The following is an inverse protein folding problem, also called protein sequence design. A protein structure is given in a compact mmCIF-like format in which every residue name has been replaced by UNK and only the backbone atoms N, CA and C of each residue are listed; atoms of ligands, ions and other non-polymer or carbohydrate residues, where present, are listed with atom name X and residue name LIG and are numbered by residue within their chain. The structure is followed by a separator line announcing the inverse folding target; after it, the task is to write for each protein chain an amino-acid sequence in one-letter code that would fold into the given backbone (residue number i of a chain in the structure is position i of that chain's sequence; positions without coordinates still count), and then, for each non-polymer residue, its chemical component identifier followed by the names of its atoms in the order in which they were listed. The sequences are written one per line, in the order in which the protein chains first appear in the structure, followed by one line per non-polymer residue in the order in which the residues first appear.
data_IF_992950139544
#
_entry.id   IF_992950139544
#
_cell.length_a   1.000
_cell.length_b   1.000
_cell.length_c   1.000
_cell.angle_alpha   90.00
_cell.angle_beta   90.00
_cell.angle_gamma   90.00
#
_symmetry.space_group_name_H-M   'P 1'
#
loop_
_entity.id
_entity.type
_entity.pdbx_description
1 polymer ?
#
# COMPACT_ATOMS: atom_id res chain seq x y z
N UNK A 1 -12.91 10.07 -11.43
CA UNK A 1 -11.81 9.91 -11.90
C UNK A 1 -10.80 8.82 -12.05
N UNK A 2 -10.46 8.36 -10.91
CA UNK A 2 -9.74 6.94 -10.44
C UNK A 2 -10.71 5.89 -11.04
N UNK A 3 -11.87 5.77 -10.93
CA UNK A 3 -12.55 4.71 -10.87
C UNK A 3 -12.54 4.66 -12.20
N UNK A 4 -12.72 5.67 -12.74
CA UNK A 4 -12.88 5.91 -14.47
C UNK A 4 -11.34 5.78 -15.74
N UNK A 5 -10.00 5.15 -15.01
CA UNK A 5 -8.92 4.86 -15.77
C UNK A 5 -8.89 3.44 -15.91
N UNK A 6 -10.01 2.60 -15.03
CA UNK A 6 -9.62 1.11 -15.17
C UNK A 6 -8.63 0.41 -14.33
N UNK A 7 -8.94 0.94 -12.90
CA UNK A 7 -8.04 0.64 -11.79
C UNK A 7 -9.18 -0.47 -11.48
N UNK A 8 -8.60 -1.49 -10.51
CA UNK A 8 -10.02 -2.44 -10.04
C UNK A 8 -9.83 -2.26 -8.29
N UNK A 9 -8.81 -1.78 -7.93
CA UNK A 9 -8.85 -1.48 -6.63
C UNK A 9 -8.52 0.13 -5.77
N UNK A 10 -8.68 1.01 -5.34
CA UNK A 10 -8.53 2.00 -4.98
C UNK A 10 -8.82 2.32 -3.54
N UNK A 11 -7.37 2.18 -3.20
CA UNK A 11 -7.15 2.70 -1.36
C UNK A 11 -7.98 4.24 -1.16
N UNK A 12 -9.49 4.22 -0.96
CA UNK A 12 -10.35 5.20 -0.56
C UNK A 12 -9.72 6.46 0.58
N UNK A 13 -9.42 5.72 1.55
CA UNK A 13 -9.48 6.49 2.90
C UNK A 13 -8.13 5.74 4.02
N UNK A 14 -8.24 6.26 5.53
CA UNK A 14 -7.79 5.73 6.68
C UNK A 14 -9.11 5.90 7.93
N UNK A 15 -9.71 4.97 8.34
CA UNK A 15 -10.20 5.41 9.73
C UNK A 15 -9.40 5.27 11.08
N UNK A 16 -8.37 6.44 10.81
CA UNK A 16 -7.23 6.65 11.69
C UNK A 16 -7.99 8.18 12.50
N UNK A 17 -7.55 8.13 13.75
CA UNK A 17 -7.91 9.10 14.47
C UNK A 17 -6.99 10.40 14.02
N UNK A 18 -8.51 11.65 13.90
CA UNK A 18 -8.20 12.94 13.20
C UNK A 18 -6.95 13.31 14.06
N UNK A 19 -7.03 13.36 15.61
CA UNK A 19 -5.83 14.06 16.37
C UNK A 19 -4.43 13.97 15.55
N UNK A 20 -3.95 12.36 15.23
CA UNK A 20 -2.90 11.87 14.48
C UNK A 20 -2.84 12.34 13.27
N UNK A 21 -3.97 12.00 12.21
CA UNK A 21 -3.57 11.94 10.90
C UNK A 21 -4.55 12.92 10.85
N UNK A 22 -4.52 13.86 10.63
CA UNK A 22 -5.52 15.16 10.35
C UNK A 22 -6.08 15.22 9.09
N UNK A 23 -4.89 14.85 8.13
CA UNK A 23 -4.88 14.65 6.55
C UNK A 23 -6.38 13.48 6.60
N UNK A 24 -6.58 12.82 6.83
CA UNK A 24 -7.53 11.84 6.88
C UNK A 24 -9.13 12.00 7.54
N UNK A 25 -9.26 13.52 8.57
CA UNK A 25 -10.31 13.72 9.08
C UNK A 25 -11.50 13.44 8.66
N UNK A 26 -11.91 13.79 6.93
CA UNK A 26 -12.86 13.25 6.60
C UNK A 26 -13.27 11.83 5.83
N UNK A 27 -12.38 11.59 6.42
CA UNK A 27 -12.17 9.25 6.17
C UNK A 27 -14.19 9.31 6.25
N UNK A 28 -15.22 9.69 6.87
CA UNK A 28 -16.50 9.12 6.42
C UNK A 28 -16.73 9.70 5.71
N UNK A 29 -17.08 11.48 5.03
CA UNK A 29 -17.36 11.96 4.38
C UNK A 29 -16.69 11.83 2.83
N UNK A 30 -15.53 11.45 3.16
CA UNK A 30 -14.95 10.44 1.32
C UNK A 30 -15.57 9.38 1.35
N UNK A 31 -15.44 8.62 1.61
CA UNK A 31 -16.00 7.11 1.78
C UNK A 31 -17.44 6.94 1.19
N UNK A 32 -18.17 7.34 2.08
CA UNK A 32 -19.71 8.33 1.51
C UNK A 32 -20.23 8.59 0.31
N UNK A 33 -19.54 9.55 -0.08
CA UNK A 33 -19.39 10.66 -0.87
C UNK A 33 -18.78 10.76 -2.17
N UNK A 34 -18.21 9.17 -2.14
CA UNK A 34 -17.10 8.35 -3.50
C UNK A 34 -18.71 8.09 -4.57
N UNK A 35 -18.66 8.02 -5.74
CA UNK A 35 -19.37 6.91 -7.04
C UNK A 35 -18.76 5.88 -6.81
N UNK A 36 -19.17 4.49 -6.13
CA UNK A 36 -19.29 3.27 -6.58
C UNK A 36 -19.04 2.72 -7.58
N UNK A 37 -18.06 2.41 -8.48
CA UNK A 37 -18.54 1.77 -9.83
C UNK A 37 -18.67 -0.19 -9.63
N UNK A 38 -19.39 -0.26 -10.24
CA UNK A 38 -19.62 -1.66 -10.52
C UNK A 38 -18.12 -2.40 -10.63
N UNK A 39 -18.03 -3.75 -9.76
CA UNK A 39 -16.56 -4.56 -9.93
C UNK A 39 -15.30 -3.68 -9.22
N UNK A 40 -15.42 -2.73 -9.10
CA UNK A 40 -14.14 -2.48 -8.52
C UNK A 40 -14.14 -2.03 -6.69
N UNK A 41 -13.01 -2.81 -5.82
CA UNK A 41 -12.91 -2.32 -4.78
C UNK A 41 -12.38 -1.23 -4.11
N UNK A 42 -13.20 -0.55 -3.03
CA UNK A 42 -12.42 0.42 -2.20
C UNK A 42 -12.56 0.49 -0.93
N UNK A 43 -11.07 -0.41 -0.54
CA UNK A 43 -10.04 -0.77 0.50
C UNK A 43 -10.23 0.27 1.67
N UNK A 44 -10.36 0.47 2.47
CA UNK A 44 -9.78 1.48 3.70
C UNK A 44 -9.06 1.08 4.81
N UNK A 45 -7.97 1.68 5.44
CA UNK A 45 -7.47 1.08 6.17
C UNK A 45 -7.77 1.15 8.00
N UNK A 46 -7.99 0.55 8.67
CA UNK A 46 -8.88 0.00 9.74
C UNK A 46 -7.75 0.22 11.01
N UNK A 47 -6.92 1.29 12.12
CA UNK A 47 -6.12 0.61 12.64
C UNK A 47 -6.71 -0.27 13.91
N UNK A 48 -8.01 -0.16 14.04
CA UNK A 48 -8.40 -0.94 15.76
C UNK A 48 -9.86 -1.82 15.59
N UNK A 49 -10.21 -1.97 16.41
CA UNK A 49 -11.98 -2.00 16.16
C UNK A 49 -12.88 -1.47 15.96
N UNK A 50 -12.26 0.06 16.48
CA UNK A 50 -13.44 1.25 16.56
C UNK A 50 -13.85 1.91 15.19
N UNK A 51 -12.09 2.46 14.39
CA UNK A 51 -11.90 2.73 13.25
C UNK A 51 -12.35 1.92 12.13
N UNK A 52 -12.68 0.35 12.52
CA UNK A 52 -13.14 -1.03 11.70
C UNK A 52 -15.21 -0.34 11.66
N UNK A 53 -15.52 -0.37 12.79
CA UNK A 53 -16.59 -0.34 13.54
C UNK A 53 -17.28 0.98 12.38
N UNK A 54 -16.63 1.89 13.07
CA UNK A 54 -16.53 3.23 11.76
C UNK A 54 -16.72 3.46 10.29
N UNK A 55 -16.08 2.44 9.57
CA UNK A 55 -15.78 1.54 8.54
C UNK A 55 -16.91 0.95 7.68
N UNK A 56 -17.28 0.24 8.33
CA UNK A 56 -18.74 -0.68 8.24
C UNK A 56 -19.68 0.13 8.08
N UNK A 57 -19.86 1.43 8.96
CA UNK A 57 -21.11 1.94 9.49
C UNK A 57 -20.75 2.90 8.08
N UNK A 58 -20.01 3.67 7.67
CA UNK A 58 -19.67 4.02 6.54
C UNK A 58 -19.57 3.67 5.05
N UNK A 59 -19.97 2.43 5.25
CA UNK A 59 -20.58 1.16 3.60
C UNK A 59 -18.92 0.51 3.24
N UNK A 60 -17.79 0.22 4.37
CA UNK A 60 -16.56 -0.41 4.02
C UNK A 60 -16.76 -2.03 3.27
N UNK A 61 -16.16 -2.23 2.18
CA UNK A 61 -16.81 -3.35 2.01
C UNK A 61 -15.54 -4.36 1.90
N UNK A 62 -14.58 -3.67 1.87
CA UNK A 62 -13.05 -4.52 2.14
C UNK A 62 -12.11 -3.43 3.42
N UNK A 63 -11.35 -3.85 3.98
CA UNK A 63 -10.78 -3.10 4.77
C UNK A 63 -9.46 -3.67 4.98
N UNK A 64 -8.16 -3.03 5.54
CA UNK A 64 -6.81 -3.01 5.45
C UNK A 64 -6.26 -3.00 7.41
N UNK A 65 -5.16 -3.34 7.31
CA UNK A 65 -4.57 -3.39 8.24
C UNK A 65 -3.10 -3.77 8.45
N UNK A 66 -2.75 -2.69 9.24
CA UNK A 66 -0.86 -2.31 9.20
C UNK A 66 -0.09 -2.95 10.25
N UNK A 67 1.13 -3.76 10.07
CA UNK A 67 2.00 -4.30 10.82
C UNK A 67 2.99 -3.78 10.50
N UNK A 68 4.16 -4.16 10.90
CA UNK A 68 5.49 -3.91 10.69
C UNK A 68 6.75 -5.65 10.90
N UNK A 69 7.60 -5.22 9.81
CA UNK A 69 8.97 -6.65 10.56
C UNK A 69 9.76 -5.99 11.61
N UNK A 70 9.54 -4.49 11.98
CA UNK A 70 10.62 -4.23 12.81
C UNK A 70 9.78 -3.66 14.50
N UNK A 71 10.54 -4.28 15.25
CA UNK A 71 10.24 -3.77 17.07
C UNK A 71 9.91 -2.51 17.20
N UNK A 72 11.08 -1.90 16.86
CA UNK A 72 11.39 -0.21 17.26
C UNK A 72 10.76 0.46 16.15
N UNK A 73 10.01 0.02 15.33
CA UNK A 73 8.92 0.77 14.11
C UNK A 73 7.77 0.72 14.74
N UNK A 74 7.52 -0.39 15.42
CA UNK A 74 6.16 -0.61 15.80
C UNK A 74 5.69 0.14 17.27
N UNK A 75 7.02 -0.05 18.17
CA UNK A 75 7.22 0.90 19.27
C UNK A 75 6.94 2.06 19.21
N UNK A 76 7.28 2.63 17.89
CA UNK A 76 7.45 4.25 17.72
C UNK A 76 6.20 5.03 17.14
N UNK A 77 5.73 3.62 16.21
CA UNK A 77 4.32 4.06 15.90
C UNK A 77 2.51 3.81 16.66
N UNK A 78 3.08 3.02 17.48
CA UNK A 78 1.81 2.57 17.94
C UNK A 78 1.67 2.24 19.24
N UNK A 79 3.10 2.03 20.08
CA UNK A 79 3.76 2.34 21.56
C UNK A 79 3.57 0.42 21.85
N UNK A 80 3.43 -0.25 21.06
CA UNK A 80 4.04 -1.95 21.41
C UNK A 80 4.59 -2.86 20.87
N UNK A 81 5.01 -3.69 20.94
CA UNK A 81 5.84 -5.03 20.35
C UNK A 81 5.08 -5.25 18.67
N UNK A 82 5.69 -6.30 17.88
CA UNK A 82 4.99 -7.00 16.82
C UNK A 82 3.48 -7.26 17.85
N UNK A 83 3.95 -8.38 18.71
CA UNK A 83 3.22 -9.74 19.31
C UNK A 83 1.86 -8.92 19.30
N UNK A 84 2.16 -7.67 20.47
CA UNK A 84 0.85 -6.98 20.68
C UNK A 84 0.23 -5.91 20.09
N UNK A 85 0.28 -5.90 18.54
CA UNK A 85 0.12 -5.44 17.11
C UNK A 85 -0.60 -6.62 16.71
N UNK A 86 -0.40 -7.55 16.43
CA UNK A 86 -0.62 -8.73 15.72
C UNK A 86 -2.13 -9.22 16.48
N UNK A 87 -2.34 -9.35 18.19
CA UNK A 87 -3.04 -9.95 18.83
C UNK A 87 -4.51 -8.75 19.00
N UNK A 88 -4.19 -7.75 19.09
CA UNK A 88 -5.01 -6.55 18.45
C UNK A 88 -5.66 -6.77 17.34
N UNK A 89 -4.85 -7.15 16.31
CA UNK A 89 -5.93 -7.54 14.78
C UNK A 89 -6.57 -8.42 15.05
N UNK A 90 -6.60 -9.43 15.72
CA UNK A 90 -7.40 -10.38 16.21
C UNK A 90 -8.85 -10.32 16.24
N UNK A 91 -9.08 -9.29 17.23
CA UNK A 91 -10.43 -8.33 17.38
C UNK A 91 -10.84 -7.96 15.92
N UNK A 92 -10.48 -7.20 15.24
CA UNK A 92 -10.74 -6.79 13.88
C UNK A 92 -10.82 -8.18 12.99
N UNK A 93 -10.32 -9.31 12.70
CA UNK A 93 -10.05 -10.07 12.20
C UNK A 93 -11.54 -10.70 12.52
N UNK A 94 -12.05 -11.33 13.17
CA UNK A 94 -13.01 -11.37 13.98
C UNK A 94 -14.27 -10.97 13.44
N UNK A 95 -14.17 -9.83 13.70
CA UNK A 95 -15.42 -9.01 13.62
C UNK A 95 -15.62 -8.63 12.29
N UNK A 96 -14.31 -8.58 11.28
CA UNK A 96 -14.31 -8.61 10.00
C UNK A 96 -14.79 -10.14 9.31
N UNK A 97 -14.61 -11.28 9.93
CA UNK A 97 -15.14 -12.66 9.31
C UNK A 97 -16.64 -12.39 10.02
N UNK A 98 -17.13 -12.14 10.76
CA UNK A 98 -18.43 -11.90 11.34
C UNK A 98 -19.37 -11.34 10.28
N UNK A 99 -18.98 -10.28 9.56
CA UNK A 99 -19.10 -9.53 8.80
C UNK A 99 -19.01 -10.10 7.15
N UNK A 100 -18.56 -10.85 6.59
CA UNK A 100 -17.93 -10.87 5.60
C UNK A 100 -17.28 -9.87 4.98
N UNK A 101 -16.04 -9.44 5.50
CA UNK A 101 -15.52 -8.11 4.99
C UNK A 101 -14.25 -8.52 4.73
N UNK A 102 -13.31 -8.72 3.37
CA UNK A 102 -12.17 -9.04 3.29
C UNK A 102 -11.34 -8.08 3.93
N UNK A 103 -10.38 -8.36 4.57
CA UNK A 103 -8.98 -7.68 5.27
C UNK A 103 -7.70 -7.83 4.57
N UNK A 104 -7.41 -6.57 3.79
CA UNK A 104 -5.95 -7.07 3.07
C UNK A 104 -4.51 -6.61 4.58
N UNK A 105 -3.74 -7.57 4.44
CA UNK A 105 -2.44 -7.06 5.43
C UNK A 105 -1.36 -6.37 5.01
N UNK A 106 -1.03 -5.40 5.63
CA UNK A 106 -0.03 -4.26 5.30
C UNK A 106 1.20 -4.77 6.25
N UNK A 107 2.68 -5.54 5.77
CA UNK A 107 3.73 -5.17 6.42
C UNK A 107 4.64 -4.02 6.11
N UNK A 108 5.19 -3.33 7.06
CA UNK A 108 6.39 -2.10 6.66
C UNK A 108 7.57 -2.73 7.22
N UNK A 109 8.19 -1.89 6.80
CA UNK A 109 10.08 -1.98 6.84
C UNK A 109 10.30 -2.99 6.42
N UNK A 110 9.91 -3.78 5.38
CA UNK A 110 10.18 -5.06 4.81
C UNK A 110 11.43 -5.34 4.14
N UNK A 111 12.38 -4.19 3.46
CA UNK A 111 13.85 -3.97 3.39
C UNK A 111 14.66 -3.26 4.16
N UNK A 112 13.97 -2.87 5.10
CA UNK A 112 14.71 -2.07 5.99
C UNK A 112 13.76 -1.38 6.60
N UNK A 113 14.37 -1.00 8.16
CA UNK A 113 13.98 0.04 8.89
C UNK A 113 14.53 1.19 9.32
N UNK A 114 14.24 2.80 9.21
CA UNK A 114 14.96 3.59 9.68
C UNK A 114 15.56 3.97 11.13
N UNK A 115 15.17 3.00 11.70
CA UNK A 115 15.82 2.53 13.24
C UNK A 115 16.22 1.32 13.25
N UNK A 116 15.81 0.73 13.07
CA UNK A 116 16.91 -1.00 13.55
C UNK A 116 17.60 -1.17 11.99
N UNK A 117 17.58 -0.67 11.01
CA UNK A 117 18.95 -0.76 9.51
C UNK A 117 18.20 -2.03 9.05
N UNK A 118 18.56 -2.57 9.12
CA UNK A 118 18.78 -3.99 8.38
C UNK A 118 17.59 -5.14 8.51
N UNK A 119 16.59 -5.51 8.21
CA UNK A 119 15.56 -6.34 8.45
C UNK A 119 15.95 -7.68 7.40
N UNK A 120 15.48 -8.68 8.40
CA UNK A 120 15.98 -9.82 8.08
C UNK A 120 14.74 -10.75 7.54
N UNK A 121 14.99 -10.81 6.70
CA UNK A 121 13.61 -11.96 5.40
C UNK A 121 13.28 -12.84 6.29
N UNK A 122 13.83 -13.53 7.27
CA UNK A 122 13.00 -14.46 8.13
C UNK A 122 11.75 -13.85 9.13
N UNK A 123 12.05 -12.40 9.15
CA UNK A 123 11.07 -11.93 10.17
C UNK A 123 9.56 -11.32 9.66
N UNK A 124 10.50 -10.82 8.43
CA UNK A 124 9.04 -10.32 7.46
C UNK A 124 7.99 -11.93 7.11
N UNK A 125 8.93 -13.02 6.75
CA UNK A 125 7.90 -13.62 6.45
C UNK A 125 7.04 -14.74 7.92
N UNK A 126 7.55 -14.47 8.51
CA UNK A 126 6.88 -14.78 10.08
C UNK A 126 5.80 -13.82 10.25
N UNK A 127 5.78 -12.29 10.19
CA UNK A 127 5.05 -11.82 10.40
C UNK A 127 3.72 -12.07 9.18
N UNK A 128 4.92 -11.90 7.98
CA UNK A 128 3.13 -11.70 6.69
C UNK A 128 2.44 -13.64 6.75
N UNK A 129 2.98 -14.26 7.55
CA UNK A 129 2.76 -15.76 7.65
C UNK A 129 1.71 -15.62 8.98
N UNK A 130 1.58 -14.88 9.86
CA UNK A 130 0.67 -14.33 10.77
C UNK A 130 -0.14 -14.03 10.30
N UNK A 131 -0.42 -12.69 9.85
CA UNK A 131 -0.88 -12.17 9.13
C UNK A 131 -1.75 -13.07 8.15
N UNK A 132 -1.71 -13.84 7.78
CA UNK A 132 -1.97 -14.34 6.48
C UNK A 132 -2.24 -15.39 6.89
N UNK A 133 -2.54 -16.57 8.16
CA UNK A 133 -2.68 -17.15 8.60
C UNK A 133 -4.37 -16.87 9.41
N UNK A 134 -4.20 -15.57 10.42
CA UNK A 134 -4.94 -14.78 10.77
C UNK A 134 -6.55 -14.57 9.99
N UNK A 135 -6.21 -14.86 8.73
CA UNK A 135 -7.13 -14.89 7.92
C UNK A 135 -7.13 -13.51 6.61
N UNK A 136 -5.76 -12.42 6.67
CA UNK A 136 -5.91 -11.92 5.83
C UNK A 136 -5.79 -12.75 4.42
N UNK A 137 -6.29 -12.11 3.07
CA UNK A 137 -6.41 -12.80 2.08
C UNK A 137 -5.47 -12.14 1.17
N UNK A 138 -4.51 -11.25 1.11
CA UNK A 138 -3.80 -10.66 0.68
C UNK A 138 -2.72 -10.23 1.65
N UNK A 139 -1.27 -10.05 1.56
CA UNK A 139 -0.10 -9.50 2.22
C UNK A 139 0.70 -8.43 1.27
N UNK A 140 0.43 -6.87 1.58
CA UNK A 140 1.49 -6.08 0.88
C UNK A 140 2.74 -6.09 1.44
N UNK A 141 3.90 -6.08 0.75
CA UNK A 141 4.88 -6.03 1.78
C UNK A 141 5.95 -4.69 1.09
N UNK A 142 5.89 -3.91 1.98
CA UNK A 142 6.19 -2.45 1.93
C UNK A 142 7.53 -2.27 2.48
N UNK A 143 8.25 -2.10 1.55
CA UNK A 143 9.44 -0.82 1.66
C UNK A 143 9.65 0.80 2.06
N UNK A 144 8.82 0.99 2.97
CA UNK A 144 8.35 2.08 3.83
C UNK A 144 9.23 3.38 3.48
N UNK A 145 10.75 2.78 3.42
CA UNK A 145 11.60 4.36 3.37
C UNK A 145 12.58 4.01 1.97
N UNK A 146 12.16 2.77 1.19
CA UNK A 146 12.74 3.31 -0.42
C UNK A 146 13.92 2.93 -0.36
N UNK A 147 14.87 1.69 1.04
CA UNK A 147 16.26 1.62 1.01
C UNK A 147 16.40 0.70 0.10
N UNK A 148 15.56 -0.12 -0.37
CA UNK A 148 15.64 -1.55 -0.74
C UNK A 148 16.45 -1.52 -2.42
N UNK A 149 16.87 -2.78 -2.25
CA UNK A 149 17.31 -2.82 -3.69
C UNK A 149 17.05 -4.37 -4.22
N UNK A 150 17.52 -4.43 -5.71
CA UNK A 150 16.63 -5.80 -6.17
C UNK A 150 17.40 -7.14 -6.05
N UNK A 151 18.59 -7.06 -5.18
CA UNK A 151 19.15 -8.52 -4.26
C UNK A 151 18.39 -8.51 -2.85
N UNK A 152 17.86 -7.24 -2.30
CA UNK A 152 17.33 -7.21 -0.83
C UNK A 152 15.76 -8.19 -1.24
N UNK A 153 15.12 -7.22 -2.13
CA UNK A 153 13.67 -7.49 -2.62
C UNK A 153 13.77 -9.02 -3.12
N UNK A 154 15.06 -9.78 -3.52
CA UNK A 154 14.89 -11.12 -4.35
C UNK A 154 15.02 -12.18 -2.94
N UNK A 155 16.13 -11.45 -2.09
CA UNK A 155 16.25 -12.24 -0.89
C UNK A 155 15.02 -12.36 0.23
N UNK A 156 14.49 -10.94 0.24
CA UNK A 156 13.34 -11.23 1.09
C UNK A 156 11.87 -12.15 0.89
N UNK A 157 11.63 -12.05 -0.72
CA UNK A 157 10.62 -12.58 -1.29
C UNK A 157 10.69 -14.00 -1.55
N UNK A 158 12.07 -14.52 -1.80
CA UNK A 158 12.33 -16.25 -1.71
C UNK A 158 11.82 -16.71 -0.09
N UNK A 159 12.20 -15.54 0.86
CA UNK A 159 12.00 -16.46 2.08
C UNK A 159 10.52 -16.42 2.46
N UNK A 160 9.89 -15.37 2.11
CA UNK A 160 8.39 -14.93 2.21
C UNK A 160 7.63 -16.32 1.41
N UNK A 161 7.73 -16.49 0.34
CA UNK A 161 7.10 -17.07 -0.84
C UNK A 161 7.09 -18.85 -0.35
N UNK A 162 8.20 -19.11 0.86
CA UNK A 162 7.87 -20.48 1.37
C UNK A 162 6.63 -20.41 1.96
N UNK A 163 6.35 -19.43 2.64
CA UNK A 163 5.36 -19.55 3.95
C UNK A 163 4.02 -19.28 3.70
N UNK A 164 4.10 -18.02 2.65
CA UNK A 164 2.94 -17.57 1.75
C UNK A 164 2.33 -17.88 0.51
N UNK A 165 1.48 -18.33 -0.41
CA UNK A 165 1.06 -18.65 -1.77
C UNK A 165 1.69 -16.95 -2.09
N UNK A 166 2.20 -17.08 -3.10
CA UNK A 166 2.72 -16.09 -4.02
C UNK A 166 1.34 -15.11 -4.45
N UNK A 167 0.22 -15.69 -4.55
CA UNK A 167 -0.90 -15.16 -5.37
C UNK A 167 -1.87 -14.43 -4.22
N UNK A 168 -1.15 -14.30 -3.03
CA UNK A 168 -1.83 -13.92 -1.49
C UNK A 168 -0.25 -12.59 -1.41
N UNK A 169 0.66 -12.55 -2.18
CA UNK A 169 1.21 -11.41 -2.25
C UNK A 169 1.15 -10.12 -2.80
N UNK A 170 1.44 -9.11 -2.30
CA UNK A 170 1.64 -7.74 -3.29
C UNK A 170 3.05 -7.26 -3.11
N UNK A 171 3.26 -6.18 -3.37
CA UNK A 171 4.42 -5.38 -3.35
C UNK A 171 4.18 -3.93 -3.01
N UNK A 172 4.65 -3.08 -2.38
CA UNK A 172 4.12 -1.62 -2.14
C UNK A 172 6.03 -1.23 -1.78
N UNK A 173 6.38 -0.30 -2.66
CA UNK A 173 7.54 0.51 -3.29
C UNK A 173 7.65 1.25 -3.47
N UNK A 174 8.61 2.28 -2.25
CA UNK A 174 8.67 3.96 -2.11
C UNK A 174 10.00 4.08 -2.91
N UNK A 175 9.54 5.14 -4.12
CA UNK A 175 10.61 6.09 -5.09
C UNK A 175 11.47 6.70 -4.12
N UNK A 176 12.00 6.72 -2.97
CA UNK A 176 13.40 7.59 -1.67
C UNK A 176 14.32 7.91 -2.78
N UNK A 177 14.66 6.50 -2.94
CA UNK A 177 16.13 6.45 -3.59
C UNK A 177 16.18 5.77 -5.23
N UNK A 178 14.79 5.98 -5.70
CA UNK A 178 14.61 5.66 -6.99
C UNK A 178 14.93 4.17 -7.33
N UNK A 179 14.54 3.40 -6.27
CA UNK A 179 14.87 1.86 -6.74
C UNK A 179 13.18 1.18 -6.84
N UNK A 180 12.07 1.74 -6.66
CA UNK A 180 10.71 1.27 -6.75
C UNK A 180 10.63 0.14 -8.36
N UNK A 181 10.67 1.39 -9.31
CA UNK A 181 10.55 0.04 -10.59
C UNK A 181 11.45 -1.10 -10.65
N UNK A 182 12.95 -0.90 -10.28
CA UNK A 182 14.14 -1.68 -10.19
C UNK A 182 13.08 -3.29 -9.17
N UNK A 183 13.24 -2.71 -8.32
CA UNK A 183 12.25 -3.51 -6.84
C UNK A 183 10.66 -4.59 -7.43
N UNK A 184 10.21 -3.40 -8.52
CA UNK A 184 8.97 -4.20 -8.77
C UNK A 184 9.18 -5.08 -9.76
N UNK A 185 10.26 -4.80 -10.66
CA UNK A 185 10.28 -5.13 -11.66
C UNK A 185 10.77 -6.98 -11.28
N UNK A 186 11.61 -7.30 -10.27
CA UNK A 186 12.49 -7.83 -9.86
C UNK A 186 11.03 -9.16 -9.19
N UNK A 187 10.42 -8.15 -8.27
CA UNK A 187 9.21 -9.14 -7.72
C UNK A 187 8.57 -9.36 -8.58
N UNK A 188 7.87 -8.64 -9.95
CA UNK A 188 6.81 -9.71 -11.31
C UNK A 188 8.31 -11.07 -11.74
N UNK A 189 9.07 -10.60 -11.68
CA UNK A 189 9.99 -11.87 -11.94
C UNK A 189 10.02 -12.81 -11.17
N UNK A 190 9.55 -12.52 -9.79
CA UNK A 190 9.43 -13.78 -9.13
C UNK A 190 7.85 -13.98 -9.10
N UNK A 191 7.37 -13.75 -9.81
CA UNK A 191 5.55 -14.28 -10.01
C UNK A 191 4.62 -13.30 -9.07
N UNK A 192 5.19 -12.48 -8.31
CA UNK A 192 4.22 -11.20 -7.96
C UNK A 192 3.31 -10.27 -8.91
N UNK A 193 2.01 -10.52 -8.39
CA UNK A 193 1.27 -10.08 -9.91
C UNK A 193 0.48 -8.64 -9.07
N UNK A 194 0.10 -8.28 -7.80
CA UNK A 194 -0.24 -7.62 -7.47
C UNK A 194 0.78 -6.49 -7.26
N UNK A 195 0.49 -4.59 -6.65
CA UNK A 195 1.59 -4.10 -6.97
C UNK A 195 0.86 -2.42 -6.59
N UNK A 196 1.24 -2.27 -5.40
CA UNK A 196 0.71 -0.68 -4.70
C UNK A 196 1.66 0.14 -5.48
N UNK A 197 0.62 1.38 -5.82
CA UNK A 197 1.11 2.72 -6.61
C UNK A 197 0.41 3.72 -5.64
N UNK A 198 0.68 5.05 -6.41
CA UNK A 198 -0.25 6.43 -5.88
C UNK A 198 0.11 7.23 -7.00
N UNK A 199 -1.21 7.68 -7.47
CA UNK A 199 -1.42 8.40 -8.42
C UNK A 199 -0.34 10.23 -8.60
N UNK A 200 -0.12 9.73 -9.36
CA UNK A 200 1.45 11.19 -9.62
C UNK A 200 2.78 11.22 -8.87
N UNK A 201 2.94 10.34 -7.82
CA UNK A 201 3.47 9.96 -6.96
C UNK A 201 3.19 10.79 -6.07
N UNK A 202 2.64 10.97 -5.56
CA UNK A 202 1.85 11.27 -4.14
C UNK A 202 2.19 10.84 -2.74
N UNK A 203 2.02 11.31 -1.97
CA UNK A 203 2.74 10.84 -0.01
C UNK A 203 4.35 11.50 -0.24
N UNK A 204 5.02 10.92 0.79
CA UNK A 204 6.53 11.44 0.96
C UNK A 204 6.55 10.62 2.01
N UNK A 205 8.00 10.60 2.29
CA UNK A 205 8.48 9.76 3.59
C UNK A 205 8.36 10.77 4.77
N UNK A 206 7.69 10.74 6.05
CA UNK A 206 8.33 11.39 7.00
C UNK A 206 9.33 11.17 7.74
N UNK A 207 10.06 10.59 7.16
CA UNK A 207 11.42 9.69 7.42
C UNK A 207 12.27 10.43 6.96
N UNK A 208 12.14 11.02 5.74
CA UNK A 208 13.28 11.53 4.69
C UNK A 208 12.85 12.37 4.01
N UNK A 209 13.04 13.97 4.64
CA UNK A 209 12.88 15.10 4.02
C UNK A 209 13.30 15.36 2.83
N UNK A 210 11.91 15.53 1.68
CA UNK A 210 11.99 15.50 0.31
C UNK A 210 11.80 14.22 -0.36
N UNK A 211 11.52 13.53 0.05
CA UNK A 211 11.28 12.03 -0.49
C UNK A 211 10.35 12.18 -0.95
N UNK A 212 10.31 11.19 -2.65
CA UNK A 212 9.60 11.37 -3.64
C UNK A 212 8.14 10.12 -2.93
N UNK A 213 8.41 10.05 -2.24
CA UNK A 213 7.10 8.41 -1.43
C UNK A 213 6.98 7.63 -2.04
N UNK A 214 5.96 6.94 -2.45
CA UNK A 214 5.51 5.90 -3.09
C UNK A 214 6.23 5.91 -4.78
N UNK A 215 5.93 5.47 -4.87
CA UNK A 215 6.36 4.92 -6.58
C UNK A 215 5.12 5.67 -7.49
N UNK A 216 5.31 6.25 -8.13
CA UNK A 216 4.39 6.95 -9.31
C UNK A 216 3.33 5.86 -9.96
N UNK A 217 2.08 5.87 -9.83
CA UNK A 217 1.34 4.56 -10.92
C UNK A 217 1.38 5.18 -12.65
N UNK A 218 1.40 6.11 -13.14
CA UNK A 218 1.61 6.21 -14.46
C UNK A 218 2.77 5.57 -14.63
N UNK A 219 4.43 5.71 -14.22
CA UNK A 219 5.71 5.19 -14.59
C UNK A 219 5.74 3.20 -14.16
N UNK A 220 4.48 3.05 -13.77
CA UNK A 220 4.76 1.93 -13.33
C UNK A 220 3.90 1.23 -14.51
N UNK A 221 2.50 2.04 -14.65
CA UNK A 221 1.76 1.45 -15.93
C UNK A 221 2.47 0.93 -17.10
N UNK A 222 3.37 2.75 -17.38
CA UNK A 222 4.42 2.65 -18.63
C UNK A 222 5.13 1.64 -18.72
N UNK A 223 5.61 1.02 -17.15
CA UNK A 223 6.71 -0.43 -17.58
C UNK A 223 5.68 -1.25 -18.09
N UNK A 224 4.66 -1.49 -17.34
CA UNK A 224 4.13 -2.69 -16.95
C UNK A 224 3.48 -3.27 -18.86
N UNK A 225 3.34 -2.14 -19.28
CA UNK A 225 2.86 -1.66 -21.07
C UNK A 225 3.68 -1.96 -21.63
N UNK A 226 5.17 -1.59 -21.52
CA UNK A 226 6.21 -1.78 -22.68
C UNK A 226 6.62 -3.19 -22.27
N UNK A 227 6.24 -3.68 -21.17
CA UNK A 227 6.59 -5.15 -21.02
C UNK A 227 5.54 -6.10 -21.85
N UNK A 228 4.31 -5.43 -21.93
CA UNK A 228 3.08 -6.20 -22.50
C UNK A 228 2.38 -6.75 -21.66
N UNK A 229 2.54 -6.89 -20.53
CA UNK A 229 1.86 -6.92 -19.45
C UNK A 229 0.29 -6.59 -19.40
N UNK A 230 -0.62 -6.87 -18.87
CA UNK A 230 -2.22 -5.99 -18.75
C UNK A 230 -2.49 -5.74 -17.70
N UNK A 231 -2.96 -4.72 -17.59
CA UNK A 231 -3.71 -3.93 -16.44
C UNK A 231 -4.79 -3.26 -16.72
N UNK A 232 -5.32 -3.69 -17.64
CA UNK A 232 -6.89 -2.42 -17.95
C UNK A 232 -6.79 -1.17 -17.62
N UNK A 233 -5.81 -0.54 -17.45
CA UNK A 233 -5.64 0.96 -16.78
C UNK A 233 -5.38 1.49 -18.44
N UNK A 234 -6.28 2.62 -18.93
CA UNK A 234 -5.82 3.98 -19.50
C UNK A 234 -5.07 4.59 -18.79
N UNK A 235 -4.12 4.94 -19.32
CA UNK A 235 -2.72 5.77 -19.22
C UNK A 235 -3.26 7.39 -19.19
N UNK A 236 -3.83 7.39 -20.19
CA UNK A 236 -4.25 9.34 -20.39
C UNK A 236 -4.91 9.89 -19.56
N UNK A 237 -6.07 8.86 -18.85
CA UNK A 237 -7.12 8.79 -18.22
C UNK A 237 -6.12 9.24 -16.58
N UNK A 238 -5.22 8.48 -16.99
CA UNK A 238 -4.51 8.50 -15.58
C UNK A 238 -3.64 9.51 -14.83
N UNK A 239 -2.78 10.17 -16.10
CA UNK A 239 -2.42 10.97 -16.19
C UNK A 239 -3.18 12.63 -16.15
N UNK A 240 -4.20 12.55 -16.43
CA UNK A 240 -5.58 13.04 -16.35
C UNK A 240 -5.90 13.64 -14.93
N UNK A 241 -5.93 12.72 -14.11
CA UNK A 241 -6.21 12.63 -13.03
C UNK A 241 -5.11 12.89 -11.88
N UNK A 242 -3.92 12.31 -12.25
CA UNK A 242 -2.21 13.42 -11.36
C UNK A 242 -2.40 14.59 -11.36
N UNK A 243 -2.62 15.22 -12.54
CA UNK A 243 -2.42 16.52 -12.87
C UNK A 243 -3.85 17.25 -12.49
N UNK A 244 -5.04 16.76 -12.09
CA UNK A 244 -6.28 17.41 -10.84
C UNK A 244 -5.67 17.26 -9.86
N UNK A 245 -5.56 15.94 -9.19
CA UNK A 245 -5.00 16.29 -7.57
C UNK A 245 -3.40 16.74 -7.78
N UNK A 246 -2.48 17.14 -8.52
CA UNK A 246 -1.25 17.75 -8.20
C UNK A 246 -1.93 19.60 -7.90
N UNK A 247 -2.77 20.21 -8.84
CA UNK A 247 -3.06 21.02 -9.25
C UNK A 247 -3.87 21.49 -7.81
N UNK A 248 -5.25 20.38 -7.46
CA UNK A 248 -5.60 20.73 -5.95
C UNK A 248 -4.70 20.76 -4.86
N UNK A 249 -3.61 20.32 -5.01
CA UNK A 249 -2.46 20.61 -3.77
C UNK A 249 -1.57 21.41 -4.02
N UNK A 250 -1.55 22.06 -4.96
CA UNK A 250 -0.28 23.05 -5.34
C UNK A 250 0.89 22.41 -5.51
N UNK A 251 1.70 21.26 -5.92
CA UNK A 251 2.42 20.18 -6.49
C UNK A 251 2.49 20.05 -7.66
N UNK A 252 3.91 19.82 -8.17
CA UNK A 252 3.90 19.14 -9.21
C UNK A 252 4.07 17.65 -9.07
N UNK A 253 3.72 16.80 -10.46
CA UNK A 253 3.47 15.41 -10.45
C UNK A 253 5.06 15.05 -10.24
N UNK A 254 5.23 13.82 -9.17
CA UNK A 254 6.73 13.20 -9.49
C UNK A 254 6.88 11.94 -10.44
N UNK A 255 5.33 11.59 -11.22
CA UNK A 255 5.55 11.20 -12.28
C UNK A 255 6.48 11.48 -13.23
N UNK A 256 7.31 10.87 -13.63
CA UNK A 256 8.58 10.64 -15.05
C UNK A 256 7.19 10.76 -16.39
N UNK A 257 6.55 10.08 -16.74
CA UNK A 257 5.80 9.74 -17.77
C UNK A 257 5.01 11.01 -17.96
N UNK A 258 4.55 11.68 -16.68
CA UNK A 258 3.58 12.75 -16.83
C UNK A 258 4.31 14.14 -16.90
N UNK A 259 5.66 13.93 -16.43
CA UNK A 259 6.58 15.20 -16.82
C UNK A 259 7.16 15.05 -18.23
N UNK A 260 7.11 14.26 -19.12
CA UNK A 260 7.61 14.12 -20.31
C UNK A 260 6.12 14.24 -21.32
N UNK A 261 5.41 13.95 -20.79
CA UNK A 261 3.95 14.28 -22.41
C UNK A 261 3.69 15.39 -22.21
N UNK A 262 3.71 16.01 -21.01
CA UNK A 262 2.99 17.93 -20.77
C UNK A 262 4.17 18.35 -22.16
N UNK A 263 4.55 18.34 -23.07
CA UNK A 263 5.58 18.65 -24.19
C UNK A 263 5.36 18.53 -25.18
N UNK A 264 4.29 18.25 -26.01
CA UNK A 264 3.80 17.61 -27.40
C UNK A 264 2.51 18.75 -27.32
#
# INVERSE_FOLDING_TARGET
MLSETGLQVIEATSFVSPKWVPQMADHTEVLQGIKKSPGISYPVLTPNLRGFQAAVAAGAKEVSVFGAASELFTQKNINCSIEESLERFEEVMRAAKEASIPVRGYVSCVLGCPYEGKISAAKVAEVSKKMYSMGCYEISLGDTIGVGTPGSMREMLAVVMKEVPVGALAVHCHDTYGQALANILVALQMGVSVVDASVAGLGGCPYARGASGNVATEDLVYMLNGLGIHTGVDLQKLMDTGTFICNALNRKTNSKVSQASCRL
#
